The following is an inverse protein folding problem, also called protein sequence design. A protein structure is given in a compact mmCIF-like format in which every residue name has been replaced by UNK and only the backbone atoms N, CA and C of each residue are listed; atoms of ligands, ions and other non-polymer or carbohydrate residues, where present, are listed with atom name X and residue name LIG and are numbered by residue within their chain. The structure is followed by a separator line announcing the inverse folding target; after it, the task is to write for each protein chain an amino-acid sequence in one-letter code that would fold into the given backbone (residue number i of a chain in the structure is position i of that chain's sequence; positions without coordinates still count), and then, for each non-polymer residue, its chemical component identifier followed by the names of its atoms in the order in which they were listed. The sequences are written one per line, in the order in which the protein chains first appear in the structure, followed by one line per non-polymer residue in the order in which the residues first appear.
data_IF_763195713641
#
_entry.id   IF_763195713641
#
_cell.length_a   1.000
_cell.length_b   1.000
_cell.length_c   1.000
_cell.angle_alpha   90.00
_cell.angle_beta   90.00
_cell.angle_gamma   90.00
#
_symmetry.space_group_name_H-M   'P 1'
#
loop_
_entity.id
_entity.type
_entity.pdbx_description
1 polymer ?
#
# COMPACT_ATOMS: atom_id res chain seq x y z
N UNK A 1 -17.21 -5.48 -10.49
CA UNK A 1 -16.68 -4.20 -11.67
C UNK A 1 -15.41 -4.29 -11.33
N UNK A 2 -14.45 -3.51 -12.22
CA UNK A 2 -12.84 -3.43 -11.97
C UNK A 2 -12.55 -2.02 -11.88
N UNK A 3 -11.38 -2.15 -10.63
CA UNK A 3 -11.08 -0.74 -10.08
C UNK A 3 -9.78 -0.66 -11.18
N UNK A 4 -10.08 0.56 -11.88
CA UNK A 4 -9.43 1.41 -12.99
C UNK A 4 -7.74 2.11 -12.37
N UNK A 5 -6.78 1.94 -12.78
CA UNK A 5 -5.94 2.94 -12.50
C UNK A 5 -6.02 4.13 -13.19
N UNK A 6 -6.48 5.62 -12.37
CA UNK A 6 -7.25 6.58 -13.06
C UNK A 6 -5.36 7.43 -12.51
N UNK A 7 -4.75 6.74 -11.44
CA UNK A 7 -2.82 8.00 -11.23
C UNK A 7 -2.31 6.58 -11.35
N UNK A 8 -1.22 6.71 -11.55
CA UNK A 8 0.13 5.61 -10.91
C UNK A 8 0.35 5.82 -9.88
N UNK A 9 -0.43 6.48 -8.78
CA UNK A 9 -0.70 5.47 -7.11
C UNK A 9 -1.75 4.25 -7.16
N UNK A 10 -2.45 4.34 -8.05
CA UNK A 10 -3.23 3.28 -8.36
C UNK A 10 -2.93 2.25 -9.13
N UNK A 11 -1.51 1.98 -9.55
CA UNK A 11 -1.20 1.08 -10.04
C UNK A 11 -0.12 0.05 -8.70
N UNK A 12 0.45 0.90 -7.94
CA UNK A 12 1.20 0.46 -7.11
C UNK A 12 0.15 -0.23 -5.79
N UNK A 13 -1.19 0.21 -5.69
CA UNK A 13 -1.81 -0.37 -4.69
C UNK A 13 -2.74 -1.49 -5.15
N UNK A 14 -3.49 -2.37 -3.99
CA UNK A 14 -2.09 -3.05 -3.31
C UNK A 14 -0.58 -2.86 -4.13
N UNK A 15 0.25 -3.27 -3.09
CA UNK A 15 1.63 -3.88 -4.08
C UNK A 15 1.60 -5.00 -5.15
N UNK A 16 1.75 -4.94 -5.70
CA UNK A 16 2.17 -6.17 -7.04
C UNK A 16 3.12 -6.98 -6.58
N UNK A 17 2.63 -7.93 -7.21
CA UNK A 17 4.01 -9.18 -7.40
C UNK A 17 5.39 -9.24 -8.10
N UNK A 18 5.71 -9.70 -7.59
CA UNK A 18 7.75 -9.44 -7.93
C UNK A 18 7.65 -9.11 -9.64
N UNK A 19 6.63 -10.26 -10.14
CA UNK A 19 6.43 -10.12 -12.01
C UNK A 19 4.96 -9.85 -11.77
N UNK A 20 4.88 -8.95 -12.64
CA UNK A 20 3.35 -8.61 -13.19
C UNK A 20 3.66 -7.97 -14.43
N UNK A 21 2.38 -7.66 -15.37
CA UNK A 21 2.55 -7.71 -16.66
C UNK A 21 1.25 -6.78 -17.12
N UNK A 22 1.53 -5.91 -18.00
CA UNK A 22 0.23 -5.01 -18.46
C UNK A 22 -0.25 -6.31 -19.84
N UNK A 23 -0.89 -6.91 -19.96
CA UNK A 23 -1.90 -7.80 -21.21
C UNK A 23 -3.33 -7.23 -21.49
N UNK A 24 -3.09 -6.53 -22.76
CA UNK A 24 -4.65 -5.52 -23.47
C UNK A 24 -5.51 -5.24 -22.67
N UNK A 25 -4.26 -4.08 -21.67
CA UNK A 25 -5.00 -3.52 -20.31
C UNK A 25 -5.24 -3.67 -19.08
N UNK A 26 -5.04 -5.26 -19.14
CA UNK A 26 -5.74 -5.80 -17.26
C UNK A 26 -4.06 -6.43 -17.14
N UNK A 27 -4.08 -5.84 -15.95
CA UNK A 27 -2.82 -6.14 -14.67
C UNK A 27 -2.39 -7.66 -14.61
N UNK A 28 -2.14 -8.18 -14.35
CA UNK A 28 -2.16 -10.14 -14.95
C UNK A 28 -0.50 -10.66 -14.31
N UNK A 29 -0.80 -11.67 -13.61
CA UNK A 29 0.81 -12.20 -12.87
C UNK A 29 1.39 -13.08 -14.06
N UNK A 30 0.06 -13.41 -15.00
CA UNK A 30 0.68 -14.29 -16.50
C UNK A 30 1.16 -13.86 -17.78
N UNK A 31 2.53 -14.48 -17.49
CA UNK A 31 3.22 -13.77 -18.83
C UNK A 31 2.70 -13.50 -20.28
N UNK A 32 2.77 -12.42 -20.37
CA UNK A 32 2.23 -11.96 -21.83
C UNK A 32 3.25 -11.02 -22.70
N UNK A 33 3.04 -10.98 -24.10
CA UNK A 33 3.54 -9.88 -24.66
C UNK A 33 3.49 -8.14 -24.27
N UNK A 34 2.81 -7.65 -22.85
CA UNK A 34 2.71 -6.35 -23.15
C UNK A 34 3.95 -6.33 -22.04
N UNK A 35 3.54 -5.17 -21.32
CA UNK A 35 4.70 -4.49 -20.52
C UNK A 35 4.96 -5.25 -19.25
N UNK A 36 6.53 -5.71 -19.05
CA UNK A 36 6.86 -6.09 -18.03
C UNK A 36 6.94 -5.15 -16.95
N UNK A 37 6.49 -5.77 -15.81
CA UNK A 37 6.64 -5.13 -14.47
C UNK A 37 7.30 -5.61 -13.72
N UNK A 38 8.82 -5.34 -12.71
CA UNK A 38 9.40 -5.94 -11.88
C UNK A 38 9.38 -5.40 -10.58
N UNK A 39 8.88 -5.84 -9.70
CA UNK A 39 9.11 -5.50 -8.37
C UNK A 39 10.33 -5.70 -7.27
N UNK A 40 11.16 -5.14 -6.79
CA UNK A 40 12.12 -5.62 -5.69
C UNK A 40 11.43 -4.97 -4.37
N UNK A 41 11.06 -6.08 -3.63
CA UNK A 41 10.19 -5.62 -2.35
C UNK A 41 11.25 -5.69 -0.81
N UNK A 42 11.22 -4.30 -0.23
CA UNK A 42 11.56 -4.27 0.96
C UNK A 42 10.44 -3.52 2.01
N UNK A 43 10.14 -4.33 2.80
CA UNK A 43 9.27 -3.79 3.78
C UNK A 43 9.68 -3.99 5.17
N UNK A 44 8.89 -3.23 5.78
CA UNK A 44 9.41 -3.57 7.23
C UNK A 44 7.60 -3.11 7.67
N UNK A 45 7.36 -4.57 9.33
CA UNK A 45 5.93 -4.23 9.51
C UNK A 45 6.18 -3.87 10.96
N UNK A 46 5.06 -3.03 11.69
CA UNK A 46 4.88 -2.53 13.48
C UNK A 46 3.33 -2.68 13.64
N UNK A 47 3.35 -3.93 15.05
CA UNK A 47 2.01 -4.41 15.64
C UNK A 47 1.95 -2.45 16.75
N UNK A 48 0.78 -2.95 17.23
CA UNK A 48 0.79 -1.67 18.41
C UNK A 48 1.30 -2.27 19.54
N UNK A 49 2.30 -3.24 19.79
CA UNK A 49 2.96 -3.11 20.77
C UNK A 49 4.79 -2.74 20.44
N UNK A 50 4.81 -2.28 19.33
CA UNK A 50 6.19 -2.03 18.93
C UNK A 50 5.70 -0.33 18.50
N UNK A 51 4.78 0.07 18.03
CA UNK A 51 4.58 1.50 18.45
C UNK A 51 4.22 2.17 19.84
N UNK A 52 3.83 1.22 20.53
CA UNK A 52 4.04 1.90 21.70
C UNK A 52 5.40 1.93 23.02
N UNK A 53 6.18 0.96 22.10
CA UNK A 53 7.17 0.70 22.99
C UNK A 53 8.48 2.30 22.23
N UNK A 54 7.87 3.02 21.09
CA UNK A 54 8.46 3.57 20.42
C UNK A 54 7.92 4.51 19.19
N UNK A 55 7.58 5.84 20.48
CA UNK A 55 7.11 7.06 19.54
C UNK A 55 7.76 7.80 18.38
N UNK A 56 8.49 6.70 17.52
CA UNK A 56 8.99 8.01 16.09
C UNK A 56 9.25 6.28 15.14
N UNK A 57 9.11 6.77 13.52
CA UNK A 57 9.40 6.07 12.67
C UNK A 57 10.82 5.56 13.08
N UNK A 58 11.51 6.19 13.63
CA UNK A 58 13.13 6.16 12.82
C UNK A 58 13.97 4.98 14.46
N UNK A 59 12.84 5.56 15.32
CA UNK A 59 13.07 4.36 16.86
C UNK A 59 12.61 2.72 16.22
N UNK A 60 11.60 2.70 15.85
CA UNK A 60 10.61 1.38 15.26
C UNK A 60 11.67 0.37 14.83
N UNK A 61 12.02 1.74 12.98
CA UNK A 61 13.38 1.12 11.93
C UNK A 61 14.56 0.61 13.29
N UNK A 62 14.87 1.03 13.99
CA UNK A 62 16.53 0.59 14.72
C UNK A 62 16.02 -0.28 15.92
N UNK A 63 14.79 -0.59 16.26
CA UNK A 63 14.49 -2.18 17.07
C UNK A 63 13.96 -2.98 16.21
N UNK A 64 13.52 -2.63 15.10
CA UNK A 64 12.89 -3.99 14.16
C UNK A 64 14.37 -4.35 13.25
N UNK A 65 15.08 -3.39 12.65
CA UNK A 65 16.29 -3.66 12.27
C UNK A 65 17.60 -4.03 12.41
N UNK A 66 18.58 -4.51 11.65
CA UNK A 66 20.18 -4.38 12.52
C UNK A 66 21.02 -4.51 11.06
N UNK A 67 21.84 -3.90 11.16
CA UNK A 67 23.17 -4.01 9.96
C UNK A 67 23.20 -3.39 9.01
N UNK A 68 23.29 -3.77 7.65
CA UNK A 68 22.78 -3.10 6.23
C UNK A 68 21.78 -3.26 6.29
N UNK A 69 20.62 -3.99 6.78
CA UNK A 69 19.59 -3.32 6.61
C UNK A 69 18.88 -2.31 7.51
N UNK A 70 19.31 -1.71 8.25
CA UNK A 70 19.05 -0.78 9.61
C UNK A 70 19.73 0.76 8.57
N UNK A 71 20.83 0.66 8.31
CA UNK A 71 21.45 1.67 7.56
C UNK A 71 20.78 2.18 6.52
N UNK A 72 20.16 1.25 5.62
CA UNK A 72 19.67 1.34 4.31
C UNK A 72 18.19 1.70 4.75
N UNK A 73 17.11 1.43 5.89
CA UNK A 73 16.25 1.96 6.06
C UNK A 73 16.07 2.82 6.76
N UNK A 74 17.12 3.49 7.28
CA UNK A 74 17.57 5.22 7.93
C UNK A 74 17.59 5.45 6.99
N UNK A 75 18.13 5.24 5.22
CA UNK A 75 18.72 6.16 4.42
C UNK A 75 17.42 6.58 3.87
N UNK A 76 16.46 5.38 3.67
CA UNK A 76 15.12 6.04 3.28
C UNK A 76 14.31 6.73 3.55
N UNK A 77 14.10 6.58 5.14
CA UNK A 77 13.57 7.71 5.64
C UNK A 77 14.15 9.03 5.25
N UNK A 78 15.38 9.02 5.49
CA UNK A 78 15.64 10.37 5.32
C UNK A 78 15.49 10.78 3.67
N UNK A 79 15.74 10.00 2.79
CA UNK A 79 15.59 10.56 1.17
C UNK A 79 14.18 10.24 0.63
N UNK A 80 13.64 9.58 1.38
CA UNK A 80 11.89 9.97 0.74
C UNK A 80 11.19 10.72 1.58
N UNK A 81 11.38 11.37 2.93
CA UNK A 81 10.99 11.83 4.00
C UNK A 81 9.78 11.43 4.57
N UNK A 82 10.11 9.86 4.50
CA UNK A 82 9.05 8.94 5.37
C UNK A 82 8.99 9.25 6.93
N UNK A 83 7.61 9.68 6.96
CA UNK A 83 7.28 10.03 8.66
C UNK A 83 5.81 8.75 8.66
N UNK A 84 5.32 8.80 9.97
CA UNK A 84 4.21 8.13 11.12
C UNK A 84 3.57 9.57 10.98
N UNK A 85 2.67 10.01 10.63
CA UNK A 85 1.90 11.43 10.96
C UNK A 85 1.06 10.80 12.06
N UNK A 86 0.82 11.53 13.18
CA UNK A 86 0.31 11.83 14.74
C UNK A 86 -1.12 11.34 14.51
N UNK A 87 -2.07 11.36 13.34
CA UNK A 87 -3.03 10.72 13.25
C UNK A 87 -3.07 9.14 12.55
N UNK A 88 -1.93 9.25 11.93
CA UNK A 88 -1.22 7.62 11.80
C UNK A 88 -1.26 6.99 12.99
N UNK A 89 -0.43 7.62 13.78
CA UNK A 89 0.01 6.29 15.15
C UNK A 89 -1.37 6.54 15.91
N UNK A 90 -2.18 7.59 15.85
CA UNK A 90 -3.61 7.41 16.90
C UNK A 90 -4.27 6.26 16.24
N UNK A 91 -4.27 5.83 15.00
CA UNK A 91 -5.36 5.21 14.40
C UNK A 91 -4.64 3.60 14.55
N UNK A 92 -3.28 3.52 14.20
CA UNK A 92 -2.95 2.25 14.63
C UNK A 92 -2.92 1.69 15.69
N UNK A 93 -2.69 2.39 17.16
CA UNK A 93 -3.70 2.15 18.56
C UNK A 93 -4.87 1.95 19.37
N UNK A 94 -5.66 3.25 18.39
CA UNK A 94 -7.42 2.38 17.94
C UNK A 94 -7.88 1.49 18.12
N UNK A 95 -7.51 0.70 16.53
CA UNK A 95 -7.76 -0.29 15.55
C UNK A 95 -6.93 -1.17 15.96
N UNK A 96 -5.73 -1.68 16.60
CA UNK A 96 -4.78 -2.35 16.64
C UNK A 96 -4.41 -2.88 15.65
N UNK A 97 -4.21 -1.97 14.80
CA UNK A 97 -3.73 -2.38 13.01
C UNK A 97 -2.27 -2.49 12.88
N UNK A 98 -2.05 -3.92 11.88
CA UNK A 98 -0.61 -4.23 11.57
C UNK A 98 -0.27 -2.84 10.73
N UNK A 99 0.55 -2.29 10.69
CA UNK A 99 1.27 -1.09 9.87
C UNK A 99 2.21 -1.95 8.98
N UNK A 100 2.47 -1.83 7.42
CA UNK A 100 3.35 -2.12 7.05
C UNK A 100 3.82 -1.12 6.06
N UNK A 101 5.11 -0.62 6.18
CA UNK A 101 5.92 0.79 5.12
C UNK A 101 6.40 -0.21 4.00
N UNK A 102 6.45 -0.23 3.31
CA UNK A 102 7.23 -0.36 2.11
C UNK A 102 8.27 0.27 1.16
N UNK A 103 9.37 0.14 0.90
CA UNK A 103 9.96 1.12 -0.28
C UNK A 103 10.30 0.34 -1.38
N UNK A 104 9.55 -0.13 -1.97
CA UNK A 104 9.76 -0.83 -2.91
C UNK A 104 10.75 -0.31 -4.57
N UNK A 105 11.32 -1.11 -5.35
CA UNK A 105 12.15 -0.70 -6.22
C UNK A 105 11.28 -1.62 -7.14
N UNK A 106 10.76 -0.10 -8.69
CA UNK A 106 10.22 -0.86 -9.51
C UNK A 106 10.96 -0.92 -10.88
N UNK A 107 10.81 -1.64 -11.87
CA UNK A 107 11.54 -1.87 -13.33
C UNK A 107 10.21 -1.91 -13.93
N UNK A 108 10.02 -0.58 -14.84
CA UNK A 108 8.97 -0.94 -15.72
C UNK A 108 9.62 -0.23 -16.88
N UNK A 109 9.10 -1.14 -17.85
CA UNK A 109 10.01 -0.95 -19.35
C UNK A 109 11.57 -0.22 -19.45
N UNK A 110 12.17 -0.75 -18.89
CA UNK A 110 13.91 -0.08 -18.70
C UNK A 110 13.69 1.40 -17.64
N UNK A 111 12.27 1.70 -17.23
CA UNK A 111 12.47 2.50 -16.36
C UNK A 111 12.58 2.26 -14.76
N UNK A 112 13.31 2.77 -14.04
CA UNK A 112 13.67 1.98 -12.62
C UNK A 112 13.81 3.58 -11.72
N UNK A 113 12.78 2.68 -10.54
CA UNK A 113 12.55 4.31 -9.44
C UNK A 113 11.95 3.12 -8.17
N UNK A 114 11.88 3.63 -7.40
CA UNK A 114 11.33 3.16 -5.41
C UNK A 114 9.96 4.28 -5.52
N UNK A 115 9.00 3.29 -5.29
CA UNK A 115 7.67 3.73 -4.69
C UNK A 115 7.95 3.42 -3.02
N UNK A 116 7.04 4.12 -2.21
CA UNK A 116 6.69 4.26 -0.90
C UNK A 116 5.30 4.09 -0.49
N UNK A 117 5.11 3.04 0.23
CA UNK A 117 3.76 2.78 0.19
C UNK A 117 3.20 2.28 1.90
N UNK A 118 2.31 3.02 2.00
CA UNK A 118 1.89 2.71 3.86
C UNK A 118 0.93 1.67 3.35
N UNK A 119 0.64 0.63 4.22
CA UNK A 119 -0.55 -0.69 4.32
C UNK A 119 -0.89 -0.63 5.92
N UNK A 120 -2.10 -0.06 6.70
CA UNK A 120 -2.55 -0.27 7.35
C UNK A 120 -3.53 -1.44 7.79
N UNK A 121 -3.28 -2.42 7.79
CA UNK A 121 -4.19 -3.78 8.28
C UNK A 121 -4.59 -3.79 9.41
N UNK A 122 -6.12 -4.10 9.33
CA UNK A 122 -7.47 -4.41 10.25
C UNK A 122 -7.91 -5.74 10.61
N UNK A 123 -7.88 -6.85 10.90
CA UNK A 123 -8.41 -8.12 11.06
C UNK A 123 -9.07 -8.19 12.72
N UNK A 124 -10.93 -9.02 12.31
CA UNK A 124 -11.87 -9.06 13.04
C UNK A 124 -12.40 -9.81 12.77
N UNK A 125 -13.44 -9.84 13.98
CA UNK A 125 -14.74 -10.87 13.59
C UNK A 125 -15.77 -9.94 13.75
N UNK A 126 -17.12 -10.02 13.43
CA UNK A 126 -18.49 -9.28 13.71
C UNK A 126 -18.66 -7.96 12.44
N UNK A 127 -19.71 -7.18 13.30
CA UNK A 127 -20.50 -6.15 12.74
C UNK A 127 -19.74 -4.53 12.22
N UNK A 128 -18.65 -4.17 13.39
CA UNK A 128 -18.19 -3.12 13.08
C UNK A 128 -16.84 -2.36 11.72
N UNK A 129 -17.26 -2.89 10.78
CA UNK A 129 -16.44 -3.22 9.67
C UNK A 129 -16.64 -1.73 8.87
N UNK A 130 -18.27 -1.03 9.37
CA UNK A 130 -18.20 0.42 8.66
C UNK A 130 -17.63 1.34 9.74
N UNK A 131 -17.47 1.06 10.74
CA UNK A 131 -16.73 1.95 11.80
C UNK A 131 -15.39 1.95 11.54
N UNK A 132 -14.95 0.80 11.16
CA UNK A 132 -13.70 0.55 10.90
C UNK A 132 -12.64 1.40 10.02
N UNK A 133 -13.78 1.35 8.45
CA UNK A 133 -13.27 2.01 7.29
C UNK A 133 -13.43 3.49 7.76
N UNK A 134 -14.92 4.20 8.77
CA UNK A 134 -14.72 5.16 8.89
C UNK A 134 -13.65 6.22 9.58
N UNK A 135 -13.10 5.39 10.91
CA UNK A 135 -11.36 6.03 11.22
C UNK A 135 -10.63 6.05 10.12
N UNK A 136 -10.38 4.26 9.07
CA UNK A 136 -9.67 4.76 7.92
C UNK A 136 -9.43 5.75 7.05
N UNK A 137 -10.80 6.02 6.68
CA UNK A 137 -10.92 7.68 5.76
C UNK A 137 -9.74 8.85 6.62
N UNK A 138 -9.63 8.92 7.94
CA UNK A 138 -9.25 9.92 8.73
C UNK A 138 -7.95 10.33 8.33
N UNK A 139 -7.39 8.81 7.62
CA UNK A 139 -6.06 9.16 7.53
C UNK A 139 -5.66 8.89 5.55
N UNK A 140 -6.86 9.48 5.25
CA UNK A 140 -7.06 9.91 3.61
C UNK A 140 -6.08 8.89 2.69
N UNK A 141 -6.81 7.10 2.98
CA UNK A 141 -5.96 6.62 2.01
C UNK A 141 -6.52 7.39 0.32
N UNK A 142 -5.42 6.18 -0.33
CA UNK A 142 -5.50 6.29 -1.52
C UNK A 142 -6.94 4.86 -1.79
N UNK A 143 -6.46 3.75 -1.23
CA UNK A 143 -7.84 2.52 -1.28
C UNK A 143 -7.79 2.13 -0.36
N UNK A 144 -9.08 1.56 -0.08
CA UNK A 144 -9.46 0.52 1.22
C UNK A 144 -10.40 -0.31 0.64
N UNK A 145 -9.33 -1.73 0.94
CA UNK A 145 -9.64 -3.18 0.29
C UNK A 145 -10.85 -3.93 1.51
N UNK A 146 -11.53 -3.99 1.17
CA UNK A 146 -12.22 -5.23 2.55
C UNK A 146 -12.59 -6.49 1.80
N UNK A 147 -12.14 -7.49 2.62
CA UNK A 147 -12.22 -8.60 2.48
C UNK A 147 -12.92 -9.37 3.25
N UNK A 148 -14.26 -10.11 2.99
CA UNK A 148 -14.73 -11.10 4.03
C UNK A 148 -14.26 -12.58 3.67
N UNK A 149 -14.05 -12.94 4.89
CA UNK A 149 -13.04 -14.64 4.42
C UNK A 149 -14.48 -15.44 5.40
N UNK A 150 -14.85 -16.37 4.60
CA UNK A 150 -15.64 -17.42 5.41
C UNK A 150 -16.93 -17.02 5.99
N UNK A 151 -17.60 -15.54 6.12
CA UNK A 151 -18.45 -14.91 6.50
C UNK A 151 -18.57 -14.95 8.34
N UNK A 152 -17.30 -15.15 8.74
CA UNK A 152 -16.98 -15.27 10.39
C UNK A 152 -15.50 -13.85 10.44
N UNK A 153 -14.82 -13.96 9.72
CA UNK A 153 -13.37 -12.74 9.49
C UNK A 153 -13.67 -11.53 8.38
N UNK A 154 -13.10 -10.51 8.84
CA UNK A 154 -12.92 -9.73 7.59
C UNK A 154 -11.61 -9.10 7.85
N UNK A 155 -10.38 -8.50 6.78
CA UNK A 155 -9.77 -8.11 6.48
C UNK A 155 -9.79 -6.64 5.98
N UNK A 156 -9.65 -5.32 6.91
CA UNK A 156 -9.71 -4.03 6.07
C UNK A 156 -8.65 -3.72 5.77
N UNK A 157 -8.23 -3.76 4.85
CA UNK A 157 -6.20 -3.06 4.29
C UNK A 157 -6.56 -1.36 3.90
N UNK A 158 -5.96 -0.79 4.27
CA UNK A 158 -5.99 0.99 3.77
C UNK A 158 -4.55 0.70 3.15
N UNK A 159 -4.28 1.75 2.24
CA UNK A 159 -3.19 1.87 1.58
C UNK A 159 -3.29 3.60 1.30
N UNK A 160 -1.70 4.22 1.47
CA UNK A 160 -1.47 5.66 1.34
C UNK A 160 0.02 5.19 0.16
N UNK A 161 0.03 6.11 -0.52
CA UNK A 161 1.24 6.36 -1.40
C UNK A 161 1.75 7.56 -1.45
N UNK A 162 3.22 7.61 0.02
CA UNK A 162 3.59 9.17 -0.01
C UNK A 162 4.24 9.43 -0.97
N UNK A 163 5.10 8.07 -1.57
CA UNK A 163 6.12 9.21 -2.50
C UNK A 163 6.06 8.02 -3.78
N UNK A 164 6.34 8.51 -5.00
CA UNK A 164 6.84 7.73 -6.25
C UNK A 164 8.01 8.43 -7.13
N UNK A 165 9.04 7.81 -7.30
CA UNK A 165 10.29 8.67 -7.68
C UNK A 165 9.59 9.06 -9.34
N UNK A 166 10.05 10.19 -9.44
CA UNK A 166 9.74 11.32 -10.79
C UNK A 166 9.83 10.50 -12.20
N UNK A 167 10.64 9.20 -12.32
CA UNK A 167 10.74 8.55 -13.37
C UNK A 167 9.62 7.88 -13.62
N UNK A 168 9.27 7.21 -12.34
CA UNK A 168 8.07 6.46 -12.82
C UNK A 168 6.84 7.13 -12.84
N UNK A 169 6.47 8.09 -12.47
CA UNK A 169 5.89 9.07 -12.69
C UNK A 169 5.62 10.01 -14.13
N UNK A 170 6.58 9.46 -15.14
CA UNK A 170 6.30 9.85 -16.79
C UNK A 170 5.48 8.57 -16.86
N UNK A 171 5.58 7.68 -16.56
CA UNK A 171 5.03 6.44 -17.40
C UNK A 171 3.21 6.41 -16.77
N UNK A 172 2.48 7.60 -16.29
CA UNK A 172 1.21 7.58 -16.07
C UNK A 172 0.24 6.92 -16.90
N UNK A 173 0.93 7.52 -17.99
CA UNK A 173 0.00 7.71 -19.36
C UNK A 173 -0.28 6.33 -19.79
N UNK A 174 0.89 5.56 -19.68
CA UNK A 174 0.98 3.89 -20.23
C UNK A 174 -0.19 3.34 -19.56
N UNK A 175 -0.67 3.55 -17.72
CA UNK A 175 -1.26 2.49 -17.38
C UNK A 175 -2.66 3.26 -17.19
N UNK A 176 -3.26 4.24 -17.71
CA UNK A 176 -4.28 4.88 -17.56
C UNK A 176 -5.32 4.42 -18.15
N UNK A 177 -6.55 3.82 -17.26
CA UNK A 177 -7.99 3.07 -17.72
C UNK A 177 -7.24 1.24 -17.64
N UNK A 178 -6.35 1.03 -17.28
CA UNK A 178 -5.92 -0.34 -17.03
C UNK A 178 -7.16 -0.95 -16.02
N UNK A 179 -7.24 -2.40 -15.94
CA UNK A 179 -7.60 -2.98 -15.24
C UNK A 179 -6.96 -3.45 -14.15
N UNK A 180 -6.97 -2.84 -12.45
CA UNK A 180 -6.13 -3.09 -11.36
C UNK A 180 -6.42 -4.47 -10.66
N UNK A 181 -7.51 -4.44 -10.28
CA UNK A 181 -8.13 -5.06 -9.40
C UNK A 181 -9.57 -5.44 -9.81
N UNK A 182 -10.21 -6.46 -8.72
CA UNK A 182 -12.11 -6.97 -9.59
C UNK A 182 -12.37 -6.68 -8.33
N UNK A 183 -13.21 -5.89 -8.14
CA UNK A 183 -14.24 -5.83 -6.55
C UNK A 183 -15.20 -6.55 -6.61
N UNK A 184 -16.38 -6.32 -5.84
CA UNK A 184 -17.61 -7.42 -5.80
C UNK A 184 -18.40 -6.39 -6.28
N UNK A 185 -17.92 -4.86 -5.20
CA UNK A 185 -18.78 -3.15 -4.69
C UNK A 185 -17.44 -2.63 -4.96
N UNK A 186 -17.59 -1.41 -5.91
CA UNK A 186 -16.19 -0.25 -5.61
C UNK A 186 -17.33 0.89 -5.17
N UNK A 187 -17.12 1.24 -4.23
CA UNK A 187 -17.50 3.08 -3.89
C UNK A 187 -16.11 3.81 -3.92
N UNK A 188 -16.39 4.82 -4.71
CA UNK A 188 -15.53 6.11 -4.98
C UNK A 188 -15.76 7.33 -4.24
N UNK A 189 -15.30 8.09 -3.43
CA UNK A 189 -15.47 9.25 -2.89
C UNK A 189 -14.26 10.09 -2.65
N UNK A 190 -14.58 11.22 -4.22
CA UNK A 190 -13.10 12.04 -4.51
C UNK A 190 -12.20 11.30 -4.96
N UNK A 191 -10.98 11.74 -3.78
CA UNK A 191 -9.83 10.70 -4.32
C UNK A 191 -9.38 9.34 -3.48
N UNK A 192 -10.76 8.64 -2.94
CA UNK A 192 -10.50 7.59 -1.99
C UNK A 192 -11.39 6.75 -3.18
N UNK A 193 -10.67 5.79 -2.73
CA UNK A 193 -11.51 4.32 -3.55
C UNK A 193 -11.86 2.87 -2.45
N UNK A 194 -13.40 2.40 -2.22
CA UNK A 194 -13.26 1.37 -1.46
C UNK A 194 -13.88 -0.22 -2.33
N UNK A 195 -12.87 -0.60 -2.21
CA UNK A 195 -13.62 -2.09 -2.89
C UNK A 195 -13.70 -3.53 -1.87
N UNK A 196 -14.37 -4.05 -2.25
CA UNK A 196 -15.16 -5.17 -1.62
C UNK A 196 -14.93 -6.10 -2.60
N UNK A 197 -14.65 -7.28 -1.70
CA UNK A 197 -13.80 -8.39 -2.88
C UNK A 197 -14.64 -9.86 -1.43
#
# INVERSE_FOLDING_TARGET
MKLKVKTLEDLFIPPLREFSYLCDGTLSEVKCKGIEIYRDEDFISFNINDILSSLSLQALVRMKTRGRKRDRWLNYINKYKIELEPKEFSLILKLGALFTLYVDGYEIDGTQGDVVIKEFRVTGTGSNVEHIIKVLKEMTPRLIIHEIKQNIWYMITAYKVPYIDNQLKKLDKLFLNSDRLECKELNEDLDMRICRI
#
